data_IF_228184799753
#
_entry.id   IF_228184799753
#
_cell.length_a   1.000
_cell.length_b   1.000
_cell.length_c   1.000
_cell.angle_alpha   90.00
_cell.angle_beta   90.00
_cell.angle_gamma   90.00
#
_symmetry.space_group_name_H-M   'P 1'
#
loop_
_entity.id
_entity.type
_entity.pdbx_description
1 polymer ?
#
# COMPACT_ATOMS: atom_id res chain seq x y z
N UNK A 1 0.97 -17.73 -14.14
CA UNK A 1 1.08 -18.45 -12.94
C UNK A 1 -0.23 -18.05 -12.20
N UNK A 2 -0.62 -18.79 -11.33
CA UNK A 2 -1.98 -18.96 -10.35
C UNK A 2 -1.65 -19.18 -9.15
N UNK A 3 -2.49 -18.55 -8.24
CA UNK A 3 -2.65 -19.38 -6.59
C UNK A 3 -4.32 -19.95 -6.32
N UNK A 4 -3.82 -21.06 -6.20
CA UNK A 4 -4.93 -22.40 -6.26
C UNK A 4 -5.21 -22.25 -4.95
N UNK A 5 -6.62 -21.47 -4.31
CA UNK A 5 -7.26 -21.35 -2.41
C UNK A 5 -8.35 -22.65 -2.59
N UNK A 6 -7.93 -23.36 -1.36
CA UNK A 6 -9.52 -24.41 -1.39
C UNK A 6 -9.81 -23.67 0.06
N UNK A 7 -11.22 -24.10 0.16
CA UNK A 7 -11.75 -23.69 0.75
C UNK A 7 -13.44 -24.43 1.16
N UNK A 8 -13.80 -24.55 2.44
CA UNK A 8 -15.00 -24.46 2.67
C UNK A 8 -16.30 -24.13 2.21
N UNK A 9 -16.87 -24.50 1.14
CA UNK A 9 -18.26 -23.94 0.70
C UNK A 9 -19.08 -23.01 2.06
N UNK A 10 -19.78 -21.68 1.40
CA UNK A 10 -20.13 -21.64 2.79
C UNK A 10 -19.23 -21.07 3.84
N UNK A 11 -18.50 -21.38 4.16
CA UNK A 11 -17.67 -21.00 5.21
C UNK A 11 -17.11 -18.85 5.56
N UNK A 12 -17.20 -18.68 6.56
CA UNK A 12 -17.12 -17.26 6.50
C UNK A 12 -15.87 -16.32 5.64
N UNK A 13 -15.11 -17.43 5.17
CA UNK A 13 -14.10 -17.13 4.70
C UNK A 13 -14.28 -17.35 3.24
N UNK A 14 -15.50 -17.85 2.51
CA UNK A 14 -16.07 -18.04 1.18
C UNK A 14 -16.12 -16.70 1.12
N UNK A 15 -15.56 -16.19 -0.23
CA UNK A 15 -15.88 -14.94 -1.26
C UNK A 15 -16.78 -14.92 -1.95
N UNK A 16 -17.68 -16.03 -2.05
CA UNK A 16 -19.11 -15.90 -2.97
C UNK A 16 -18.53 -15.98 -4.27
N UNK A 17 -19.54 -15.56 -5.19
CA UNK A 17 -19.62 -14.82 -6.35
C UNK A 17 -20.10 -13.68 -6.66
N UNK A 18 -19.57 -12.96 -7.36
CA UNK A 18 -20.18 -11.69 -7.58
C UNK A 18 -21.09 -11.59 -8.97
N UNK A 19 -20.77 -12.57 -9.90
CA UNK A 19 -20.93 -13.10 -11.14
C UNK A 19 -21.23 -14.54 -11.23
N UNK A 20 -22.21 -14.82 -11.83
CA UNK A 20 -22.46 -16.23 -11.82
C UNK A 20 -22.43 -17.41 -10.51
N UNK A 21 -21.89 -18.70 -9.84
CA UNK A 21 -21.99 -19.19 -9.20
C UNK A 21 -21.18 -19.22 -8.41
N UNK A 22 -21.63 -19.80 -6.27
CA UNK A 22 -19.97 -19.57 -5.96
C UNK A 22 -19.61 -20.87 -6.27
N UNK A 23 -18.41 -21.24 -5.42
CA UNK A 23 -17.88 -22.70 -5.32
C UNK A 23 -18.92 -23.48 -4.37
N UNK A 24 -18.88 -25.30 -4.90
CA UNK A 24 -19.57 -25.87 -3.86
C UNK A 24 -20.90 -26.68 -4.40
N UNK A 25 -21.28 -25.78 -5.83
CA UNK A 25 -22.84 -26.40 -6.51
C UNK A 25 -22.19 -27.25 -7.43
N UNK A 26 -20.89 -27.24 -8.04
CA UNK A 26 -20.29 -28.04 -9.36
C UNK A 26 -18.33 -28.61 -8.24
N UNK A 27 -18.56 -29.77 -7.74
CA UNK A 27 -17.25 -30.24 -7.43
C UNK A 27 -16.39 -30.04 -7.97
N UNK A 28 -16.19 -29.75 -9.20
CA UNK A 28 -15.19 -29.15 -9.82
C UNK A 28 -14.91 -27.29 -10.65
N UNK A 29 -16.36 -26.80 -9.89
CA UNK A 29 -16.58 -25.30 -10.29
C UNK A 29 -15.55 -24.70 -9.56
N UNK A 30 -15.08 -24.11 -9.85
CA UNK A 30 -14.12 -22.90 -9.25
C UNK A 30 -14.84 -21.26 -9.50
N UNK A 31 -14.17 -20.50 -8.78
CA UNK A 31 -14.51 -18.81 -8.57
C UNK A 31 -13.36 -18.42 -9.23
N UNK A 32 -13.14 -17.48 -10.23
CA UNK A 32 -11.67 -17.15 -10.64
C UNK A 32 -11.69 -15.40 -9.74
N UNK A 33 -10.80 -14.75 -9.76
CA UNK A 33 -10.24 -13.56 -9.72
C UNK A 33 -10.42 -12.26 -10.95
N UNK A 34 -10.86 -10.58 -10.87
CA UNK A 34 -10.68 -10.60 -12.20
C UNK A 34 -9.60 -10.87 -13.16
N UNK A 35 -8.79 -10.38 -12.26
CA UNK A 35 -7.11 -10.11 -13.17
C UNK A 35 -6.85 -11.48 -13.89
N UNK A 36 -7.24 -12.58 -13.66
CA UNK A 36 -7.36 -13.59 -14.82
C UNK A 36 -8.07 -13.23 -15.46
N UNK A 37 -9.79 -12.80 -15.89
CA UNK A 37 -10.51 -12.55 -16.90
C UNK A 37 -9.45 -11.42 -17.88
N UNK A 38 -9.03 -10.50 -17.03
CA UNK A 38 -8.60 -9.39 -17.75
C UNK A 38 -6.64 -9.84 -18.33
N UNK A 39 -6.46 -10.97 -17.93
CA UNK A 39 -4.92 -10.71 -18.22
C UNK A 39 -5.04 -12.67 -19.38
N UNK A 40 -5.85 -13.33 -18.76
CA UNK A 40 -6.62 -14.45 -19.89
C UNK A 40 -7.48 -14.65 -20.32
N UNK A 41 -8.21 -13.49 -20.38
CA UNK A 41 -9.59 -13.76 -21.10
C UNK A 41 -10.32 -15.07 -20.97
N UNK A 42 -10.56 -15.40 -19.65
CA UNK A 42 -11.30 -16.51 -19.27
C UNK A 42 -12.81 -16.25 -19.07
N UNK A 43 -13.58 -17.03 -19.30
CA UNK A 43 -15.13 -16.81 -19.01
C UNK A 43 -15.89 -17.57 -18.29
N UNK A 44 -17.17 -17.38 -17.73
CA UNK A 44 -17.62 -18.81 -17.50
C UNK A 44 -18.05 -19.78 -18.38
N UNK A 45 -18.02 -20.61 -17.68
CA UNK A 45 -17.83 -21.90 -18.66
C UNK A 45 -16.36 -22.53 -19.32
N UNK A 46 -15.69 -21.83 -19.32
CA UNK A 46 -14.33 -22.07 -19.28
C UNK A 46 -13.62 -23.12 -18.86
N UNK A 47 -12.70 -24.37 -19.30
CA UNK A 47 -12.18 -24.98 -18.23
C UNK A 47 -10.65 -24.61 -18.17
N UNK A 48 -10.26 -24.90 -17.21
CA UNK A 48 -8.80 -24.74 -16.86
C UNK A 48 -7.72 -25.93 -16.54
N UNK A 49 -7.22 -26.09 -17.17
CA UNK A 49 -6.32 -27.40 -16.80
C UNK A 49 -5.14 -27.08 -16.16
N UNK A 50 -4.80 -27.79 -14.70
CA UNK A 50 -3.20 -27.45 -14.22
C UNK A 50 -2.15 -28.32 -14.61
N UNK A 51 -2.10 -27.78 -15.75
CA UNK A 51 0.11 -28.38 -16.15
C UNK A 51 0.14 -29.05 -15.74
N UNK A 52 1.06 -29.17 -14.50
CA UNK A 52 1.91 -30.07 -14.13
C UNK A 52 0.52 -31.40 -13.00
N UNK A 53 -0.57 -31.08 -12.53
CA UNK A 53 -1.32 -32.53 -11.97
C UNK A 53 -2.57 -32.24 -12.58
N UNK A 54 -2.95 -31.98 -13.76
CA UNK A 54 -3.92 -32.44 -14.96
C UNK A 54 -5.32 -32.15 -14.50
N UNK A 55 -5.23 -31.59 -13.27
CA UNK A 55 -6.86 -31.56 -12.62
C UNK A 55 -7.34 -30.26 -13.58
N UNK A 56 -8.64 -30.73 -13.82
CA UNK A 56 -9.53 -29.72 -14.47
C UNK A 56 -10.28 -28.76 -13.48
N UNK A 57 -10.03 -27.37 -13.96
CA UNK A 57 -11.07 -27.01 -13.14
C UNK A 57 -12.13 -25.47 -13.68
N UNK A 58 -13.31 -26.06 -13.51
CA UNK A 58 -14.32 -25.56 -14.40
C UNK A 58 -14.84 -23.77 -13.75
N UNK A 59 -15.00 -22.84 -14.70
CA UNK A 59 -14.84 -21.54 -14.29
C UNK A 59 -16.69 -21.68 -14.11
N UNK A 60 -17.24 -21.52 -12.76
CA UNK A 60 -18.63 -21.33 -12.56
C UNK A 60 -19.00 -20.24 -12.13
N UNK A 61 -18.18 -19.10 -11.72
CA UNK A 61 -18.18 -17.96 -11.34
C UNK A 61 -16.78 -16.92 -11.26
N UNK A 62 -17.19 -15.47 -11.03
CA UNK A 62 -16.11 -14.91 -11.36
C UNK A 62 -16.59 -13.19 -10.25
N UNK A 63 -15.19 -13.43 -9.27
CA UNK A 63 -15.17 -11.93 -8.22
C UNK A 63 -14.78 -11.22 -9.29
N UNK A 64 -15.58 -9.55 -8.69
CA UNK A 64 -15.28 -8.08 -9.87
C UNK A 64 -14.11 -7.47 -8.35
N UNK A 65 -13.68 -8.17 -7.29
CA UNK A 65 -12.99 -7.91 -6.20
C UNK A 65 -11.88 -7.97 -6.77
N UNK A 66 -10.53 -7.19 -6.73
CA UNK A 66 -9.50 -6.73 -6.50
C UNK A 66 -8.38 -7.74 -5.58
N UNK A 67 -8.87 -9.39 -5.84
CA UNK A 67 -8.34 -10.05 -4.84
C UNK A 67 -7.40 -10.75 -5.61
N UNK A 68 -5.99 -10.18 -5.68
CA UNK A 68 -4.70 -11.00 -6.04
C UNK A 68 -3.77 -10.84 -4.31
N UNK A 69 -2.75 -12.25 -4.86
CA UNK A 69 -1.78 -12.17 -4.09
C UNK A 69 -0.58 -12.11 -4.70
N UNK A 70 0.46 -11.50 -4.47
CA UNK A 70 1.92 -10.76 -4.95
C UNK A 70 1.61 -10.79 -6.34
N UNK A 71 0.80 -9.90 -6.86
CA UNK A 71 0.50 -9.98 -8.41
C UNK A 71 0.12 -11.18 -9.04
N UNK A 72 -0.30 -12.30 -8.07
CA UNK A 72 -0.87 -13.57 -8.86
C UNK A 72 -2.28 -13.57 -8.85
N UNK A 73 -2.79 -14.00 -9.95
CA UNK A 73 -4.57 -14.12 -9.80
C UNK A 73 -4.81 -15.34 -8.76
N UNK A 74 -6.14 -15.47 -8.05
CA UNK A 74 -6.17 -16.48 -7.51
C UNK A 74 -7.57 -17.07 -7.51
N UNK A 75 -7.59 -18.24 -7.57
CA UNK A 75 -8.61 -19.26 -8.17
C UNK A 75 -8.94 -19.86 -6.42
N UNK A 76 -10.56 -19.57 -7.01
CA UNK A 76 -10.91 -20.32 -5.31
C UNK A 76 -11.65 -21.51 -5.43
N UNK A 77 -11.27 -22.78 -5.01
CA UNK A 77 -11.78 -23.71 -5.03
C UNK A 77 -12.51 -24.68 -3.75
N UNK A 78 -13.24 -25.58 -4.06
CA UNK A 78 -14.00 -26.20 -2.68
C UNK A 78 -12.66 -27.02 -2.54
N UNK A 79 -12.08 -27.35 -1.12
CA UNK A 79 -11.36 -27.52 -0.29
C UNK A 79 -10.84 -29.19 -0.92
N UNK A 80 -11.94 -29.66 -0.92
CA UNK A 80 -11.54 -31.41 -1.83
C UNK A 80 -10.68 -31.07 -3.13
N UNK A 81 -11.36 -30.39 -4.15
CA UNK A 81 -10.89 -30.48 -5.45
C UNK A 81 -9.21 -29.62 -4.80
N UNK A 82 -8.85 -28.73 -4.22
CA UNK A 82 -7.54 -28.00 -4.02
C UNK A 82 -6.52 -29.27 -3.36
N UNK A 83 -7.70 -29.76 -2.39
CA UNK A 83 -6.36 -31.34 -1.68
C UNK A 83 -5.81 -32.46 -2.92
N UNK A 84 -6.99 -32.51 -3.52
CA UNK A 84 -7.13 -33.86 -4.94
C UNK A 84 -5.49 -32.89 -6.01
N UNK A 85 -5.69 -31.59 -5.76
CA UNK A 85 -5.23 -30.93 -7.31
C UNK A 85 -3.50 -30.80 -6.25
N UNK A 86 -3.35 -30.93 -4.71
CA UNK A 86 -2.55 -30.18 -4.47
C UNK A 86 -1.45 -31.96 -3.99
N UNK A 87 -2.50 -32.76 -3.32
CA UNK A 87 -1.41 -34.05 -3.00
C UNK A 87 -1.85 -35.17 -3.30
N UNK A 88 -3.59 -34.92 -4.32
CA UNK A 88 -3.94 -36.35 -5.08
C UNK A 88 -2.93 -36.78 -5.82
N UNK A 89 -3.42 -37.87 -7.34
CA UNK A 89 -2.63 -38.53 -8.63
C UNK A 89 -3.24 -37.42 -9.75
N UNK A 90 -1.93 -37.00 -10.18
CA UNK A 90 -2.69 -36.20 -11.92
C UNK A 90 -3.70 -36.88 -12.12
N UNK A 91 -4.46 -35.41 -12.80
CA UNK A 91 -6.04 -35.83 -13.36
C UNK A 91 -7.20 -36.61 -12.12
N UNK A 92 -6.87 -36.57 -10.74
CA UNK A 92 -7.82 -36.69 -9.85
C UNK A 92 -7.63 -38.15 -9.76
N UNK A 93 -9.38 -38.61 -8.83
CA UNK A 93 -9.09 -40.16 -8.53
C UNK A 93 -9.66 -41.17 -9.99
N UNK A 94 -8.51 -41.99 -10.11
CA UNK A 94 -9.28 -43.24 -10.87
C UNK A 94 -10.45 -43.64 -11.15
N UNK A 95 -11.03 -43.64 -12.33
CA UNK A 95 -12.36 -43.91 -12.42
C UNK A 95 -12.87 -44.93 -11.81
N UNK A 96 -14.07 -44.41 -10.88
CA UNK A 96 -14.87 -45.63 -10.17
C UNK A 96 -14.15 -45.41 -8.76
N UNK A 97 -12.93 -44.98 -8.57
CA UNK A 97 -12.55 -44.83 -7.26
C UNK A 97 -12.62 -43.63 -6.13
N UNK A 98 -12.71 -43.81 -4.99
CA UNK A 98 -12.35 -42.39 -3.91
C UNK A 98 -11.00 -42.36 -3.49
N UNK A 99 -10.39 -41.10 -3.74
CA UNK A 99 -9.01 -40.81 -2.61
C UNK A 99 -9.14 -41.34 -1.24
N UNK A 100 -8.37 -41.70 -0.63
CA UNK A 100 -8.26 -42.00 1.11
C UNK A 100 -8.74 -40.37 1.45
N UNK A 101 -9.41 -40.64 2.83
CA UNK A 101 -10.23 -39.56 3.73
C UNK A 101 -8.86 -38.88 3.54
N UNK A 102 -7.73 -39.35 4.36
CA UNK A 102 -6.63 -38.84 5.04
C UNK A 102 -5.91 -37.59 3.89
N UNK A 103 -6.34 -37.55 2.89
CA UNK A 103 -6.14 -36.22 2.11
C UNK A 103 -6.77 -35.42 2.49
N UNK A 104 -7.65 -35.05 2.80
CA UNK A 104 -8.46 -34.15 3.22
C UNK A 104 -8.23 -33.77 4.83
N UNK A 105 -7.34 -34.39 5.72
CA UNK A 105 -7.08 -34.19 6.85
C UNK A 105 -6.15 -33.27 7.13
N UNK A 106 -5.38 -32.47 5.77
CA UNK A 106 -4.18 -31.17 6.01
C UNK A 106 -4.76 -30.41 5.41
N UNK A 107 -4.78 -28.91 6.34
CA UNK A 107 -4.66 -27.59 6.04
C UNK A 107 -3.74 -27.21 5.91
N UNK A 108 -3.33 -25.93 5.55
CA UNK A 108 -2.37 -24.86 5.36
C UNK A 108 -2.35 -24.01 5.93
N UNK A 109 -3.82 -23.35 6.44
CA UNK A 109 -3.84 -22.14 7.16
C UNK A 109 -5.42 -22.89 7.48
N UNK A 110 -5.61 -22.48 9.25
CA UNK A 110 -7.06 -22.65 9.74
C UNK A 110 -7.46 -21.30 9.95
N UNK A 111 -8.50 -21.08 9.76
CA UNK A 111 -8.97 -19.35 9.82
C UNK A 111 -9.94 -19.42 10.68
N UNK A 112 -10.12 -18.46 12.33
CA UNK A 112 -11.00 -18.59 13.35
C UNK A 112 -11.60 -17.51 13.08
N UNK A 113 -13.17 -17.51 13.93
CA UNK A 113 -14.04 -16.32 13.77
C UNK A 113 -14.38 -16.68 15.12
N UNK A 114 -13.52 -15.48 16.21
CA UNK A 114 -14.11 -15.32 17.39
C UNK A 114 -14.74 -14.19 17.48
N UNK A 115 -15.72 -14.76 19.26
CA UNK A 115 -16.60 -13.27 19.83
C UNK A 115 -15.23 -12.43 20.21
N UNK A 116 -15.90 -11.39 20.36
CA UNK A 116 -15.08 -10.09 21.05
C UNK A 116 -14.38 -10.26 21.98
N UNK A 117 -14.49 -10.97 22.81
CA UNK A 117 -14.57 -11.36 24.33
C UNK A 117 -13.70 -12.80 24.75
N UNK A 118 -13.10 -12.79 23.41
CA UNK A 118 -12.16 -14.36 23.82
C UNK A 118 -10.49 -14.33 23.70
N UNK A 119 -10.37 -14.52 25.18
CA UNK A 119 -8.92 -14.59 25.22
C UNK A 119 -7.97 -15.58 24.58
N UNK A 120 -7.13 -15.63 23.67
CA UNK A 120 -6.62 -16.19 22.57
C UNK A 120 -5.32 -16.77 23.52
N UNK A 121 -4.29 -16.04 23.90
CA UNK A 121 -3.49 -16.44 24.64
C UNK A 121 -3.13 -17.80 25.21
N UNK A 122 -4.03 -18.03 26.99
CA UNK A 122 -4.01 -19.49 27.46
C UNK A 122 -4.55 -20.42 26.81
N UNK A 123 -5.42 -20.60 25.12
CA UNK A 123 -5.68 -21.59 24.62
C UNK A 123 -4.68 -21.81 23.26
N UNK A 124 -3.70 -20.69 23.13
CA UNK A 124 -2.69 -21.20 22.21
C UNK A 124 -1.59 -21.27 23.26
N UNK A 125 -0.98 -20.92 24.31
CA UNK A 125 0.11 -21.95 25.47
C UNK A 125 -0.66 -23.20 25.42
N UNK A 126 -1.88 -23.51 25.60
CA UNK A 126 -2.10 -24.90 25.90
C UNK A 126 -1.94 -25.85 24.85
N UNK A 127 -2.30 -25.46 23.46
CA UNK A 127 -2.21 -26.14 21.97
C UNK A 127 -0.75 -25.59 20.91
N UNK A 128 -0.13 -25.12 21.94
CA UNK A 128 1.39 -24.86 21.69
C UNK A 128 1.28 -23.99 19.72
N UNK A 129 0.04 -23.52 19.82
CA UNK A 129 0.15 -22.02 18.78
C UNK A 129 0.25 -21.24 18.95
N UNK A 130 0.41 -20.47 17.92
CA UNK A 130 0.37 -18.89 17.79
C UNK A 130 -0.91 -18.36 16.82
N UNK A 131 -2.06 -18.11 17.36
CA UNK A 131 -2.80 -17.09 16.49
C UNK A 131 -2.79 -15.94 16.11
N UNK A 132 -2.64 -15.47 14.97
CA UNK A 132 -2.31 -14.19 14.51
C UNK A 132 -3.86 -13.53 14.24
N UNK A 133 -3.47 -12.15 14.26
CA UNK A 133 -5.04 -11.59 13.95
C UNK A 133 -4.67 -11.03 12.74
N UNK A 134 -6.03 -10.28 12.18
CA UNK A 134 -5.98 -10.22 10.47
C UNK A 134 -4.79 -9.06 9.99
N UNK A 135 -4.50 -8.15 10.78
CA UNK A 135 -3.10 -7.13 10.36
C UNK A 135 -1.86 -8.14 10.09
N UNK A 136 -1.59 -8.89 11.48
CA UNK A 136 -0.36 -9.26 11.37
C UNK A 136 -0.24 -10.84 10.69
N UNK A 137 -1.70 -11.05 9.75
CA UNK A 137 -1.13 -12.32 8.77
C UNK A 137 -0.38 -11.51 7.94
N UNK A 138 -1.02 -10.18 7.21
CA UNK A 138 -0.08 -9.52 6.07
C UNK A 138 0.99 -9.28 6.11
N UNK A 139 1.52 -8.97 7.65
CA UNK A 139 3.01 -8.65 7.72
C UNK A 139 3.59 -10.43 7.86
N UNK A 140 2.65 -11.25 8.16
CA UNK A 140 3.78 -12.87 7.95
C UNK A 140 3.79 -13.24 6.73
N UNK A 141 2.92 -12.93 5.63
CA UNK A 141 3.02 -12.70 4.30
C UNK A 141 4.34 -12.80 3.76
N UNK A 142 4.83 -13.93 3.03
CA UNK A 142 6.14 -13.53 1.98
C UNK A 142 6.34 -12.10 0.95
N UNK A 143 7.05 -11.26 1.34
CA UNK A 143 6.52 -10.31 0.33
C UNK A 143 6.27 -8.80 0.62
N UNK A 144 5.13 -8.91 1.87
CA UNK A 144 4.10 -7.64 1.89
C UNK A 144 5.09 -7.07 2.72
N UNK A 145 6.00 -7.04 3.91
CA UNK A 145 7.12 -6.26 4.62
C UNK A 145 8.24 -5.85 3.40
N UNK A 146 9.12 -6.73 3.10
CA UNK A 146 9.44 -6.33 2.21
C UNK A 146 9.49 -5.21 0.76
N UNK A 147 8.42 -5.06 0.55
CA UNK A 147 7.34 -4.63 -0.31
C UNK A 147 7.25 -3.45 0.34
N UNK A 148 6.51 -3.03 1.32
CA UNK A 148 6.24 -1.83 2.49
C UNK A 148 7.68 -1.15 2.71
N UNK A 149 8.36 -1.99 2.99
CA UNK A 149 9.95 -1.07 3.84
C UNK A 149 10.78 -0.60 2.26
N UNK A 150 10.61 -1.04 1.16
CA UNK A 150 11.20 -0.35 -0.32
C UNK A 150 10.43 0.69 -0.35
N UNK A 151 9.23 0.64 -0.27
CA UNK A 151 8.13 1.75 -0.56
C UNK A 151 8.28 3.10 0.75
N UNK A 152 8.50 2.63 1.84
CA UNK A 152 8.69 3.75 2.91
C UNK A 152 10.20 4.37 2.68
N UNK A 153 10.95 4.17 2.18
CA UNK A 153 12.38 4.30 2.26
C UNK A 153 12.42 4.82 1.01
N UNK A 154 11.43 4.71 -0.30
CA UNK A 154 11.91 5.55 -1.00
C UNK A 154 11.02 7.00 -0.69
N UNK A 155 9.99 6.45 -0.36
CA UNK A 155 9.13 8.26 0.64
C UNK A 155 9.98 8.65 1.54
N UNK A 156 11.09 8.64 2.43
CA UNK A 156 11.79 8.49 3.16
C UNK A 156 13.16 9.56 2.83
N UNK A 157 13.70 9.33 1.33
CA UNK A 157 14.43 9.84 0.28
C UNK A 157 13.56 10.92 -0.14
N UNK A 158 12.32 11.44 -0.90
CA UNK A 158 11.69 11.87 -1.68
C UNK A 158 11.54 13.29 -0.30
N UNK A 159 11.00 12.98 0.85
CA UNK A 159 11.24 13.90 1.87
C UNK A 159 12.29 14.35 2.11
N UNK A 160 13.66 13.82 2.48
CA UNK A 160 14.80 14.54 2.85
C UNK A 160 15.29 15.06 1.49
N UNK A 161 15.15 14.69 0.38
CA UNK A 161 15.60 15.53 -0.74
C UNK A 161 14.57 16.85 -1.03
N UNK A 162 13.27 16.51 -1.44
CA UNK A 162 12.41 17.90 -0.73
C UNK A 162 12.54 18.77 0.19
N UNK A 163 13.14 18.58 1.47
CA UNK A 163 13.22 19.41 2.43
C UNK A 163 14.94 20.34 1.92
N UNK A 164 15.65 19.44 1.59
CA UNK A 164 16.99 20.06 1.15
C UNK A 164 16.73 21.12 0.20
N UNK A 165 15.61 20.51 -0.89
CA UNK A 165 15.53 21.11 -2.29
C UNK A 165 15.12 22.75 -1.65
N UNK A 166 13.85 22.60 -0.91
CA UNK A 166 12.83 24.11 -0.42
C UNK A 166 14.54 24.51 0.68
N UNK A 167 15.36 23.95 1.75
CA UNK A 167 16.29 24.68 2.36
C UNK A 167 16.81 25.36 0.94
N UNK A 168 17.72 24.65 0.52
CA UNK A 168 18.09 25.83 -0.93
C UNK A 168 17.52 26.46 -1.83
N UNK A 169 16.44 26.34 -2.31
CA UNK A 169 15.66 27.02 -2.59
C UNK A 169 15.63 28.86 -1.57
N UNK A 170 15.09 28.34 -0.63
CA UNK A 170 14.79 29.38 0.62
C UNK A 170 16.06 30.46 0.82
N UNK A 171 17.35 29.11 0.57
CA UNK A 171 19.03 30.44 1.30
C UNK A 171 19.50 31.06 -0.16
N UNK A 172 18.94 30.49 -1.39
CA UNK A 172 19.30 31.81 -2.54
C UNK A 172 18.44 32.61 -2.74
N UNK A 173 16.78 32.58 -2.50
CA UNK A 173 16.23 33.86 -2.20
C UNK A 173 16.28 34.37 -1.23
N UNK A 174 16.93 34.05 -0.04
CA UNK A 174 16.97 34.75 1.34
C UNK A 174 18.33 35.78 0.60
N UNK A 175 19.36 35.38 0.34
CA UNK A 175 20.77 35.80 -0.58
C UNK A 175 20.08 36.83 -1.33
N UNK A 176 19.38 36.76 -2.43
CA UNK A 176 19.17 37.72 -3.69
C UNK A 176 18.44 38.77 -2.48
N UNK A 177 17.63 38.58 -1.48
CA UNK A 177 17.11 39.70 -0.58
C UNK A 177 17.69 40.01 0.64
N UNK A 178 18.96 39.82 0.39
CA UNK A 178 19.81 40.35 1.02
C UNK A 178 20.20 42.03 1.30
N UNK A 179 19.78 42.93 0.35
CA UNK A 179 20.20 44.09 0.22
C UNK A 179 18.95 44.87 0.71
N UNK A 180 17.46 44.24 0.60
CA UNK A 180 16.30 44.24 1.06
C UNK A 180 16.15 44.17 2.88
N UNK A 181 16.98 43.25 2.88
CA UNK A 181 17.10 42.88 4.63
C UNK A 181 18.51 43.63 5.31
N UNK A 182 19.05 43.94 4.66
CA UNK A 182 19.86 44.50 5.08
C UNK A 182 19.57 46.35 5.27
N UNK A 183 18.87 47.12 4.38
CA UNK A 183 17.78 48.38 4.51
C UNK A 183 17.12 48.05 5.41
N UNK A 184 16.10 47.45 5.77
CA UNK A 184 15.24 47.06 7.20
C UNK A 184 16.04 47.03 8.17
N UNK A 185 17.13 46.49 8.34
CA UNK A 185 17.66 46.32 9.60
C UNK A 185 18.24 47.60 9.65
N UNK A 186 19.17 48.13 9.11
CA UNK A 186 19.22 49.47 9.02
C UNK A 186 18.89 50.64 9.67
N UNK A 187 16.82 50.57 8.92
CA UNK A 187 15.90 51.18 9.61
C UNK A 187 15.63 50.77 11.31
N UNK A 188 16.22 50.22 11.76
CA UNK A 188 15.67 49.12 13.12
C UNK A 188 15.07 48.02 13.41
N UNK A 189 15.09 47.25 12.60
CA UNK A 189 14.07 45.93 12.48
C UNK A 189 15.09 44.79 13.41
N UNK A 190 14.44 44.28 14.29
CA UNK A 190 14.76 42.84 14.75
C UNK A 190 15.37 41.73 14.25
N UNK A 191 16.27 41.54 14.04
CA UNK A 191 16.46 39.71 13.76
C UNK A 191 15.43 38.70 13.81
N UNK A 192 14.47 38.94 14.65
CA UNK A 192 13.51 38.30 15.35
C UNK A 192 12.11 38.53 14.43
N UNK A 193 12.19 40.22 14.12
CA UNK A 193 10.70 40.33 12.95
C UNK A 193 11.51 39.92 11.61
N UNK A 194 12.76 40.03 11.22
CA UNK A 194 12.76 39.23 9.74
C UNK A 194 12.72 38.04 9.83
N UNK A 195 12.95 37.37 10.90
CA UNK A 195 12.81 35.72 10.54
C UNK A 195 11.43 35.59 10.74
N UNK A 196 10.37 36.04 12.03
CA UNK A 196 8.86 35.80 11.82
C UNK A 196 8.50 36.20 10.37
N UNK A 197 8.85 37.27 9.73
CA UNK A 197 8.09 37.35 8.04
C UNK A 197 8.57 36.59 7.30
N UNK A 198 9.95 35.88 7.03
CA UNK A 198 10.61 35.24 6.29
C UNK A 198 9.12 33.51 6.67
N UNK A 199 9.17 33.25 7.87
CA UNK A 199 8.76 32.44 8.31
C UNK A 199 7.35 31.96 7.65
N UNK A 200 6.48 33.74 7.94
CA UNK A 200 4.97 33.53 7.41
C UNK A 200 4.97 33.49 5.81
N UNK A 201 5.85 33.88 4.88
CA UNK A 201 6.03 33.68 3.38
C UNK A 201 6.25 32.49 2.94
N UNK A 202 7.03 31.51 3.86
CA UNK A 202 7.44 30.53 3.46
C UNK A 202 6.45 29.61 4.13
N UNK A 203 5.96 29.94 5.12
CA UNK A 203 4.66 28.63 5.66
C UNK A 203 3.16 29.21 4.62
N UNK A 204 2.82 29.86 3.86
CA UNK A 204 1.92 29.99 2.90
C UNK A 204 2.38 29.67 1.42
N UNK A 205 3.65 30.02 1.16
CA UNK A 205 3.83 29.40 -0.05
C UNK A 205 4.04 28.24 -0.05
N UNK A 206 4.63 27.45 1.45
CA UNK A 206 4.55 25.85 1.72
C UNK A 206 2.58 25.07 1.35
N UNK A 207 2.17 26.00 2.49
CA UNK A 207 0.59 25.47 2.65
C UNK A 207 -0.16 25.56 0.83
N UNK A 208 0.36 26.66 0.42
CA UNK A 208 -0.25 26.63 -1.07
C UNK A 208 0.22 25.50 -1.94
N UNK A 209 1.55 25.21 -1.86
CA UNK A 209 2.57 24.23 -2.73
C UNK A 209 2.00 22.50 -2.58
N UNK A 210 1.81 22.60 -1.06
CA UNK A 210 1.68 21.12 -0.79
C UNK A 210 -0.09 21.02 -0.84
N UNK A 211 -0.87 21.95 -0.72
CA UNK A 211 -2.05 21.91 -1.37
C UNK A 211 -2.42 21.16 -3.17
N UNK A 212 -1.48 22.26 -3.27
CA UNK A 212 -1.54 21.89 -5.24
C UNK A 212 -0.98 20.57 -5.61
N UNK A 213 -0.04 20.20 -4.62
CA UNK A 213 0.60 18.44 -4.86
C UNK A 213 -0.41 17.81 -4.38
N UNK A 214 -0.95 17.86 -3.54
CA UNK A 214 -2.25 17.07 -2.95
C UNK A 214 -3.26 16.91 -3.93
N UNK A 215 -3.53 17.57 -4.20
CA UNK A 215 -4.38 18.05 -5.59
C UNK A 215 -4.09 16.95 -7.14
N UNK A 216 -2.96 17.26 -7.16
CA UNK A 216 -2.06 16.58 -8.34
C UNK A 216 -1.75 14.93 -8.06
N UNK A 217 -1.70 14.70 -6.62
CA UNK A 217 -1.55 13.70 -6.17
C UNK A 217 -3.18 12.78 -6.11
N UNK A 218 -3.89 12.91 -5.65
CA UNK A 218 -5.56 13.02 -5.73
C UNK A 218 -5.74 12.92 -7.76
N UNK A 219 -5.78 13.61 -8.07
CA UNK A 219 -6.04 13.59 -9.50
C UNK A 219 -5.44 12.20 -10.89
N UNK A 220 -3.92 12.12 -10.22
CA UNK A 220 -3.39 10.95 -10.72
C UNK A 220 -3.66 9.93 -10.04
N UNK A 221 -4.02 9.68 -8.93
CA UNK A 221 -4.45 8.52 -8.42
C UNK A 221 -5.58 7.86 -8.53
N UNK A 222 -6.69 8.95 -9.15
CA UNK A 222 -7.79 8.64 -9.59
C UNK A 222 -7.85 8.14 -11.35
N UNK A 223 -6.65 8.86 -12.17
CA UNK A 223 -6.66 8.51 -13.19
C UNK A 223 -5.78 6.59 -13.82
N UNK A 224 -4.93 6.56 -12.25
CA UNK A 224 -4.78 4.98 -12.45
C UNK A 224 -5.55 4.08 -11.75
N UNK A 225 -6.69 4.54 -11.19
CA UNK A 225 -7.76 3.78 -10.78
C UNK A 225 -8.46 3.68 -12.21
N UNK A 226 -9.13 4.24 -12.95
CA UNK A 226 -9.57 4.05 -13.89
C UNK A 226 -8.85 2.98 -15.48
N UNK A 227 -7.24 3.41 -15.60
CA UNK A 227 -6.45 2.57 -16.05
C UNK A 227 -5.88 1.69 -15.94
N UNK A 228 -6.00 1.09 -14.68
CA UNK A 228 -4.86 -0.17 -13.85
C UNK A 228 -6.16 -0.85 -13.25
N UNK A 229 -5.83 -1.89 -12.96
CA UNK A 229 -6.52 -2.86 -11.94
C UNK A 229 -5.68 -2.82 -10.79
N UNK A 230 -5.28 -2.12 -10.73
CA UNK A 230 -4.03 -1.64 -8.92
C UNK A 230 -5.81 -0.81 -8.36
N UNK A 231 -5.48 -1.32 -7.02
CA UNK A 231 -6.50 -0.94 -5.88
C UNK A 231 -5.72 0.27 -5.40
N UNK A 232 -6.62 1.76 -5.24
CA UNK A 232 -5.13 2.71 -4.59
C UNK A 232 -6.44 3.33 -3.85
N UNK A 233 -6.23 3.26 -2.28
CA UNK A 233 -6.96 3.82 -0.98
C UNK A 233 -5.88 5.19 -0.73
N UNK A 234 -6.51 6.26 -0.48
CA UNK A 234 -6.38 7.54 0.14
C UNK A 234 -6.36 7.43 2.31
N UNK A 235 -4.83 7.00 2.09
CA UNK A 235 -5.21 7.51 3.98
C UNK A 235 -5.10 9.05 3.94
N UNK A 236 -5.85 9.50 4.42
CA UNK A 236 -6.06 11.01 4.87
C UNK A 236 -5.03 11.77 5.75
N UNK A 237 -4.49 10.23 7.07
CA UNK A 237 -3.67 10.09 8.65
C UNK A 237 -2.57 10.38 7.63
N UNK A 238 -1.43 9.50 6.83
CA UNK A 238 -0.56 9.36 6.05
C UNK A 238 -0.49 10.72 5.00
N UNK A 239 -1.44 11.35 4.40
CA UNK A 239 -1.08 12.18 3.52
C UNK A 239 -0.80 13.20 4.31
N UNK A 240 -1.87 13.77 5.83
CA UNK A 240 -1.59 14.88 6.85
C UNK A 240 -0.03 14.89 7.68
N UNK A 241 0.45 13.77 7.85
CA UNK A 241 1.75 13.59 8.22
C UNK A 241 2.63 13.49 7.34
N UNK A 242 2.50 13.31 5.92
CA UNK A 242 3.57 13.50 4.77
C UNK A 242 3.60 15.04 4.53
N UNK A 243 2.59 15.59 4.41
CA UNK A 243 2.30 17.24 4.05
C UNK A 243 3.08 17.97 5.45
N UNK A 244 2.65 17.55 6.80
CA UNK A 244 3.17 18.61 7.90
C UNK A 244 4.75 17.82 8.14
N UNK A 245 5.59 16.99 7.84
CA UNK A 245 7.02 16.85 7.52
C UNK A 245 7.62 17.92 6.48
N UNK A 246 6.57 17.86 4.91
CA UNK A 246 7.15 18.63 4.11
C UNK A 246 7.17 19.92 4.77
N UNK A 247 6.28 20.52 5.05
CA UNK A 247 5.99 21.64 5.34
C UNK A 247 6.83 22.21 7.20
N UNK A 248 7.24 21.31 7.92
CA UNK A 248 8.10 21.49 8.82
C UNK A 248 9.55 21.19 8.56
N UNK A 249 10.35 20.39 7.42
CA UNK A 249 11.14 20.25 6.80
C UNK A 249 12.07 22.17 5.74
N UNK A 250 10.85 22.42 5.32
CA UNK A 250 10.70 23.38 4.33
C UNK A 250 11.25 24.66 5.52
N UNK A 251 10.53 25.08 6.92
CA UNK A 251 10.47 25.59 7.85
C UNK A 251 12.01 25.67 8.47
N UNK A 252 12.18 24.76 8.78
CA UNK A 252 13.75 24.51 9.22
C UNK A 252 14.75 25.01 8.18
N UNK A 253 14.57 25.14 7.06
CA UNK A 253 15.20 25.05 5.99
C UNK A 253 15.67 26.70 6.01
N UNK A 254 14.15 27.12 5.85
CA UNK A 254 14.06 29.31 5.76
C UNK A 254 14.53 29.27 6.95
N UNK A 255 14.43 29.08 8.43
CA UNK A 255 15.30 29.31 9.57
C UNK A 255 16.55 29.60 9.58
N UNK A 256 16.85 28.30 9.04
CA UNK A 256 19.03 28.64 8.89
C UNK A 256 19.12 29.07 8.06
N UNK A 257 18.34 29.34 7.02
CA UNK A 257 18.88 30.44 5.41
C UNK A 257 18.78 31.70 6.30
N UNK A 258 17.74 32.33 6.74
CA UNK A 258 17.37 33.79 6.86
C UNK A 258 18.46 34.20 8.61
N UNK A 259 18.67 32.64 9.50
CA UNK A 259 19.32 33.40 10.81
C UNK A 259 21.09 33.42 10.05
N UNK A 260 21.77 33.07 8.96
CA UNK A 260 22.55 32.99 8.47
C UNK A 260 22.80 34.26 7.71
N UNK A 261 22.27 35.00 6.68
CA UNK A 261 22.38 36.23 6.66
C UNK A 261 21.74 37.51 7.09
N UNK A 262 20.86 37.62 8.19
CA UNK A 262 20.54 38.33 8.66
C UNK A 262 21.72 38.57 10.07
N UNK A 263 22.70 37.36 10.68
CA UNK A 263 23.60 37.77 11.09
C UNK A 263 25.13 38.67 10.65
N UNK A 264 24.61 38.98 9.22
CA UNK A 264 25.55 39.61 8.12
C UNK A 264 25.20 41.59 9.00
N UNK A 265 26.82 42.13 9.04
CA UNK A 265 26.19 43.84 9.19
C UNK A 265 25.51 44.37 7.77
N UNK A 266 24.42 45.25 8.34
CA UNK A 266 24.07 46.24 7.38
C UNK A 266 25.01 47.02 6.08
N UNK A 267 26.34 47.27 7.25
CA UNK A 267 27.00 48.08 6.12
C UNK A 267 27.96 47.01 5.30
N UNK A 268 27.87 45.59 5.71
CA UNK A 268 28.94 45.12 4.81
C UNK A 268 27.74 44.67 3.60
N UNK A 269 26.88 44.86 3.69
CA UNK A 269 25.37 44.48 2.76
C UNK A 269 25.13 45.99 1.76
N UNK A 270 25.28 47.00 2.29
CA UNK A 270 25.23 48.44 1.62
C UNK A 270 26.68 48.68 1.06
N UNK A 271 27.73 48.08 1.47
CA UNK A 271 28.83 48.40 1.03
C UNK A 271 29.55 47.44 -0.10
N UNK A 272 28.70 46.32 -0.78
CA UNK A 272 29.26 45.82 -2.04
C UNK A 272 28.55 46.82 -3.19
N UNK A 273 28.75 47.76 -3.09
CA UNK A 273 28.22 48.64 -4.49
C UNK A 273 29.90 48.68 -4.83
N UNK A 274 30.60 48.12 -5.36
CA UNK A 274 31.68 48.60 -5.84
C UNK A 274 32.13 47.74 -6.87
#
# INVERSE_FOLDING_TARGET
TLALWGMEPGSFIDPGSDIGRPIGDDPYGVVVSRMLVAENNVEIGDTIVLDRVLTELKVVGLLDAHNNIAHTPIVYAPFRLWAEASYGPPGGPPEGESLPDILYDFATVVALQLEEATEIAPIDEELFTVALDKPMSFVASTGYKAERDSVRINQGFLLVIATLIIGAFFSIWTIQRTQEIGLIKALGASTGYLVRDALGQVSLLLAVAVTCGVGIGYGLGDLIVERTDIPYVIDIRAMLISGALVIGGGLVGAVLAVRRIARIDPIIALGQLR
#
